data_IF_643256753720
#
_entry.id   IF_643256753720
#
_cell.length_a   1.000
_cell.length_b   1.000
_cell.length_c   1.000
_cell.angle_alpha   90.00
_cell.angle_beta   90.00
_cell.angle_gamma   90.00
#
_symmetry.space_group_name_H-M   'P 1'
#
loop_
_entity.id
_entity.type
_entity.pdbx_description
1 polymer ?
#
# COMPACT_ATOMS: atom_id res chain seq x y z
N UNK A 1 -23.34 -20.29 29.48
CA UNK A 1 -22.47 -20.08 30.55
C UNK A 1 -22.39 -18.08 30.11
N UNK A 2 -23.19 -17.38 30.58
CA UNK A 2 -22.84 -16.08 30.95
C UNK A 2 -20.76 -15.97 30.95
N UNK A 3 -20.72 -15.07 30.30
CA UNK A 3 -19.07 -15.00 30.52
C UNK A 3 -19.22 -13.51 31.37
N UNK A 4 -18.83 -13.81 32.89
CA UNK A 4 -18.70 -12.62 33.68
C UNK A 4 -17.34 -11.74 33.19
N UNK A 5 -16.93 -10.61 32.94
CA UNK A 5 -16.38 -10.29 32.54
C UNK A 5 -15.04 -10.02 33.61
N UNK A 6 -14.15 -10.75 32.83
CA UNK A 6 -12.29 -11.16 33.44
C UNK A 6 -11.99 -9.76 33.54
N UNK A 7 -11.31 -9.40 34.57
CA UNK A 7 -10.16 -8.31 34.85
C UNK A 7 -9.60 -8.22 33.28
N UNK A 8 -9.45 -6.69 32.71
CA UNK A 8 -8.75 -6.38 31.90
C UNK A 8 -7.04 -6.77 32.16
N UNK A 9 -6.13 -7.03 33.08
CA UNK A 9 -4.95 -7.44 33.25
C UNK A 9 -4.83 -9.31 32.94
N UNK A 10 -5.83 -10.19 33.52
CA UNK A 10 -6.57 -11.50 33.17
C UNK A 10 -6.24 -11.71 31.72
N UNK A 11 -7.54 -10.92 31.48
CA UNK A 11 -8.01 -10.90 29.69
C UNK A 11 -6.52 -10.71 28.64
N UNK A 12 -6.14 -9.77 29.31
CA UNK A 12 -4.53 -9.82 28.71
C UNK A 12 -3.43 -10.46 28.52
N UNK A 13 -3.51 -10.96 29.71
CA UNK A 13 -2.69 -12.36 29.98
C UNK A 13 -2.29 -13.77 29.24
N UNK A 14 -4.38 -13.94 29.21
CA UNK A 14 -4.45 -14.87 28.16
C UNK A 14 -4.34 -14.61 27.01
N UNK A 15 -4.57 -14.09 26.55
CA UNK A 15 -4.27 -13.58 25.14
C UNK A 15 -2.60 -13.47 24.87
N UNK A 16 -2.12 -13.00 25.80
CA UNK A 16 -0.52 -13.20 25.60
C UNK A 16 0.07 -14.94 25.23
N UNK A 17 -0.65 -15.18 26.19
CA UNK A 17 -0.59 -17.28 26.23
C UNK A 17 -1.26 -17.89 24.98
N UNK A 18 -2.18 -17.29 24.23
CA UNK A 18 -2.73 -17.49 23.20
C UNK A 18 -1.67 -17.23 21.85
N UNK A 19 -1.33 -15.78 21.44
CA UNK A 19 -0.21 -15.76 21.31
C UNK A 19 0.95 -16.83 21.14
N UNK A 20 1.55 -16.73 22.31
CA UNK A 20 2.91 -17.87 22.65
C UNK A 20 2.69 -19.28 21.86
N UNK A 21 1.60 -19.79 22.23
CA UNK A 21 0.82 -20.77 21.53
C UNK A 21 0.69 -20.89 20.33
N UNK A 22 0.22 -20.21 19.54
CA UNK A 22 0.06 -19.77 18.16
C UNK A 22 1.29 -19.63 17.66
N UNK A 23 2.37 -19.08 17.62
CA UNK A 23 3.77 -18.79 17.88
C UNK A 23 4.24 -20.57 17.74
N UNK A 24 4.04 -21.11 18.45
CA UNK A 24 4.72 -22.48 19.18
C UNK A 24 4.50 -23.57 18.19
N UNK A 25 3.50 -23.31 17.52
CA UNK A 25 2.47 -24.70 16.76
C UNK A 25 2.53 -24.00 15.38
N UNK A 26 3.47 -22.53 14.81
CA UNK A 26 3.35 -22.25 13.53
C UNK A 26 2.25 -21.37 13.27
N UNK A 27 0.99 -21.35 13.53
CA UNK A 27 -0.20 -20.80 13.11
C UNK A 27 -0.09 -19.61 13.28
N UNK A 28 -0.16 -19.25 12.29
CA UNK A 28 0.26 -17.65 11.67
C UNK A 28 -1.04 -16.90 11.85
N UNK A 29 -2.16 -16.86 11.76
CA UNK A 29 -3.03 -16.68 11.41
C UNK A 29 -3.65 -16.52 12.78
N UNK A 30 -3.83 -17.79 13.36
CA UNK A 30 -4.42 -17.75 15.03
C UNK A 30 -3.21 -16.54 16.19
N UNK A 31 -2.18 -16.35 15.92
CA UNK A 31 -1.28 -15.77 16.03
C UNK A 31 -1.41 -14.26 15.81
N UNK A 32 -1.79 -13.64 14.85
CA UNK A 32 -2.02 -12.28 14.69
C UNK A 32 -3.51 -12.14 14.91
N UNK A 33 -4.19 -12.93 14.91
CA UNK A 33 -5.69 -12.55 15.62
C UNK A 33 -5.13 -12.67 17.14
N UNK A 34 -4.62 -12.96 17.71
CA UNK A 34 -4.23 -12.69 19.36
C UNK A 34 -3.55 -11.27 19.64
N UNK A 35 -2.61 -11.07 18.64
CA UNK A 35 -2.36 -9.84 18.28
C UNK A 35 -2.58 -8.88 18.48
N UNK A 36 -3.70 -8.58 16.94
CA UNK A 36 -4.70 -7.56 17.52
C UNK A 36 -5.71 -7.64 18.06
N UNK A 37 -6.26 -8.57 18.99
CA UNK A 37 -6.67 -8.88 20.14
C UNK A 37 -6.19 -7.75 20.98
N UNK A 38 -5.04 -7.87 21.41
CA UNK A 38 -4.09 -7.34 22.30
C UNK A 38 -4.02 -6.09 22.36
N UNK A 39 -3.61 -5.67 20.76
CA UNK A 39 -3.44 -4.17 20.17
C UNK A 39 -4.66 -3.33 20.73
N UNK A 40 -6.09 -3.84 19.84
CA UNK A 40 -7.60 -3.51 20.23
C UNK A 40 -7.68 -3.49 21.82
N UNK A 41 -7.48 -3.91 22.60
CA UNK A 41 -7.59 -3.93 23.99
C UNK A 41 -7.02 -2.71 25.14
N UNK A 42 -5.64 -2.21 24.30
CA UNK A 42 -5.34 -1.44 24.63
C UNK A 42 -5.98 0.27 24.34
N UNK A 43 -4.79 1.04 24.90
CA UNK A 43 -5.07 2.57 24.37
C UNK A 43 -4.86 2.81 23.06
N UNK A 44 -5.83 3.60 22.34
CA UNK A 44 -5.85 3.38 20.75
C UNK A 44 -4.63 4.53 20.16
N UNK A 45 -3.72 4.79 21.00
CA UNK A 45 -2.42 5.62 20.70
C UNK A 45 -1.66 5.36 19.82
N UNK A 46 -1.87 4.31 19.17
CA UNK A 46 -0.55 3.73 17.41
C UNK A 46 -1.58 4.07 15.91
N UNK A 47 -2.70 4.57 16.22
CA UNK A 47 -2.84 4.82 14.68
C UNK A 47 -2.52 5.56 13.81
N UNK A 48 -1.73 6.68 14.30
CA UNK A 48 -0.89 7.68 13.95
C UNK A 48 0.09 7.16 13.38
N UNK A 49 0.69 6.16 14.11
CA UNK A 49 2.08 5.48 13.29
C UNK A 49 1.79 4.24 11.88
N UNK A 50 0.55 3.83 11.92
CA UNK A 50 -0.10 2.78 11.03
C UNK A 50 -0.60 3.82 9.96
N UNK A 51 -1.07 4.74 9.92
CA UNK A 51 -1.46 5.82 9.38
C UNK A 51 -0.74 6.21 8.33
N UNK A 52 0.54 6.85 9.04
CA UNK A 52 1.99 7.36 7.96
C UNK A 52 2.42 6.39 7.59
N UNK A 53 2.62 5.00 8.28
CA UNK A 53 3.39 3.84 7.22
C UNK A 53 2.69 3.55 6.28
N UNK A 54 1.15 2.98 6.06
CA UNK A 54 0.37 3.33 4.86
C UNK A 54 0.08 4.19 3.54
N UNK A 55 0.45 5.58 4.28
CA UNK A 55 0.27 6.60 3.32
C UNK A 55 1.50 6.90 2.80
N UNK A 56 2.75 6.30 3.36
CA UNK A 56 4.46 6.33 2.78
C UNK A 56 3.97 4.96 1.75
N UNK A 57 3.95 3.84 1.98
CA UNK A 57 3.56 2.98 1.32
C UNK A 57 2.77 2.97 -0.09
N UNK A 58 1.98 3.96 -0.07
CA UNK A 58 0.69 4.28 -1.08
C UNK A 58 1.34 5.20 -1.95
N UNK A 59 2.05 5.80 -1.43
CA UNK A 59 2.85 7.57 -1.98
C UNK A 59 4.02 6.56 -2.47
N UNK A 60 4.93 5.90 -2.11
CA UNK A 60 5.73 4.67 -2.83
C UNK A 60 5.40 3.98 -3.81
N UNK A 61 4.38 3.29 -3.79
CA UNK A 61 4.00 2.54 -4.54
C UNK A 61 3.54 3.71 -6.19
N UNK A 62 2.85 4.70 -5.57
CA UNK A 62 2.61 5.77 -6.62
C UNK A 62 3.81 6.07 -7.36
N UNK A 63 4.83 6.73 -7.05
CA UNK A 63 5.96 7.09 -7.12
C UNK A 63 6.94 6.02 -8.32
N UNK A 64 7.15 4.94 -7.77
CA UNK A 64 7.35 3.43 -8.74
C UNK A 64 6.57 3.49 -9.78
N UNK A 65 5.85 3.43 -9.41
CA UNK A 65 4.56 3.34 -10.81
C UNK A 65 4.52 4.27 -11.87
N UNK A 66 4.71 5.49 -11.28
CA UNK A 66 4.95 6.65 -12.52
C UNK A 66 6.30 6.36 -13.01
N UNK A 67 7.25 6.17 -12.21
CA UNK A 67 8.93 5.90 -12.64
C UNK A 67 8.56 5.00 -13.92
N UNK A 68 8.23 3.96 -13.69
CA UNK A 68 7.91 2.81 -14.68
C UNK A 68 7.16 3.36 -15.97
N UNK A 69 6.14 3.62 -15.44
CA UNK A 69 4.94 4.23 -17.03
C UNK A 69 5.89 5.49 -17.96
N UNK A 70 6.72 6.08 -17.01
CA UNK A 70 7.57 6.74 -17.85
C UNK A 70 8.96 6.29 -18.61
N UNK A 71 9.67 5.49 -18.19
CA UNK A 71 10.71 4.82 -18.56
C UNK A 71 10.27 4.14 -19.66
N UNK A 72 8.95 3.81 -19.42
CA UNK A 72 8.18 3.30 -20.91
C UNK A 72 7.92 3.96 -22.23
N UNK A 73 7.13 5.12 -21.83
CA UNK A 73 7.25 6.49 -22.83
C UNK A 73 8.34 6.70 -23.07
N UNK A 74 9.87 6.72 -22.29
CA UNK A 74 10.84 7.14 -23.20
C UNK A 74 11.53 6.55 -24.00
N UNK A 75 11.45 5.42 -23.53
CA UNK A 75 12.08 3.95 -24.49
C UNK A 75 11.13 3.78 -25.76
N UNK A 76 9.76 4.32 -25.85
CA UNK A 76 9.07 4.56 -26.99
C UNK A 76 9.09 6.09 -27.97
N UNK A 77 9.49 7.15 -27.58
CA UNK A 77 9.76 8.16 -27.78
C UNK A 77 11.18 7.95 -28.25
N UNK A 78 12.06 7.48 -27.55
CA UNK A 78 13.28 6.85 -28.07
C UNK A 78 13.24 6.60 -29.35
N UNK A 79 12.50 5.70 -29.67
CA UNK A 79 12.22 4.74 -30.42
C UNK A 79 12.14 5.01 -31.62
N UNK A 80 11.03 5.90 -31.69
CA UNK A 80 9.88 6.89 -32.94
C UNK A 80 11.24 7.97 -33.05
N UNK A 81 12.29 8.19 -32.38
CA UNK A 81 13.33 9.21 -32.68
C UNK A 81 14.29 8.84 -33.78
N UNK A 82 14.55 7.39 -33.63
CA UNK A 82 15.27 6.24 -34.29
C UNK A 82 14.89 5.79 -35.63
N UNK A 83 13.79 6.09 -35.76
CA UNK A 83 12.94 5.31 -36.53
C UNK A 83 13.54 6.55 -37.64
N UNK A 84 14.27 5.58 -39.00
CA UNK A 84 14.79 6.84 -40.21
C UNK A 84 13.46 7.17 -40.90
N UNK A 85 13.46 8.23 -41.40
CA UNK A 85 12.12 9.32 -42.24
C UNK A 85 12.48 8.01 -43.46
N UNK A 86 11.92 7.22 -43.81
CA UNK A 86 11.63 6.54 -44.45
C UNK A 86 10.75 6.86 -45.59
N UNK A 87 9.44 7.25 -44.53
CA UNK A 87 7.98 7.55 -45.65
C UNK A 87 7.63 8.80 -45.42
N UNK A 88 8.19 9.76 -44.62
CA UNK A 88 7.88 10.65 -44.81
C UNK A 88 9.02 11.59 -43.84
N UNK A 89 9.60 12.96 -44.26
CA UNK A 89 10.79 13.31 -43.67
C UNK A 89 9.31 14.18 -41.93
N UNK A 90 9.63 13.45 -40.97
CA UNK A 90 9.20 13.96 -39.54
C UNK A 90 8.80 15.79 -39.89
N UNK A 91 7.89 15.88 -39.80
CA UNK A 91 7.74 17.94 -39.94
C UNK A 91 9.24 18.48 -38.89
N UNK A 92 9.70 19.45 -39.12
CA UNK A 92 10.23 20.13 -37.49
C UNK A 92 9.64 20.37 -36.35
N UNK A 93 8.33 20.33 -36.17
CA UNK A 93 7.90 21.12 -35.05
C UNK A 93 7.34 19.54 -34.09
N UNK A 94 7.38 18.40 -35.13
CA UNK A 94 7.46 16.89 -34.76
C UNK A 94 8.42 16.43 -33.69
N UNK A 95 9.50 17.11 -35.07
CA UNK A 95 11.00 16.66 -34.12
C UNK A 95 11.05 17.53 -32.72
N UNK A 96 10.95 18.74 -32.85
CA UNK A 96 11.03 19.51 -31.49
C UNK A 96 10.06 18.88 -30.44
N UNK A 97 9.08 18.87 -30.50
CA UNK A 97 7.94 18.33 -29.65
C UNK A 97 8.61 16.76 -28.98
N UNK A 98 9.47 15.67 -29.51
CA UNK A 98 9.38 14.84 -29.40
C UNK A 98 10.88 15.10 -28.35
N UNK A 99 11.38 15.72 -28.69
CA UNK A 99 12.85 16.09 -27.87
C UNK A 99 12.54 17.20 -26.88
N UNK A 100 11.11 17.57 -26.87
CA UNK A 100 10.67 18.36 -25.60
C UNK A 100 10.19 17.57 -24.78
N UNK A 101 9.74 16.47 -25.51
CA UNK A 101 8.52 15.45 -24.28
C UNK A 101 10.34 14.32 -23.56
N UNK A 102 10.85 14.10 -24.00
CA UNK A 102 12.20 13.27 -23.39
C UNK A 102 12.63 14.47 -22.45
N UNK A 103 12.71 15.64 -23.01
CA UNK A 103 14.00 16.20 -21.63
C UNK A 103 12.70 16.70 -20.59
N UNK A 104 11.27 16.44 -20.74
CA UNK A 104 10.38 16.95 -19.40
C UNK A 104 10.35 15.43 -18.94
N UNK A 105 10.58 14.05 -19.59
CA UNK A 105 10.52 12.76 -19.15
C UNK A 105 11.38 12.78 -18.29
N UNK A 106 12.79 12.68 -18.81
CA UNK A 106 13.99 13.00 -18.21
C UNK A 106 14.21 13.99 -16.64
N UNK A 107 13.48 15.08 -16.68
CA UNK A 107 13.54 15.74 -15.56
C UNK A 107 12.51 14.80 -14.36
N UNK A 108 11.47 14.87 -14.72
CA UNK A 108 10.47 14.23 -13.75
C UNK A 108 10.96 12.55 -13.29
N UNK A 109 11.61 11.98 -14.46
CA UNK A 109 12.36 10.39 -14.09
C UNK A 109 13.78 11.32 -12.76
N UNK A 110 14.13 11.93 -12.60
CA UNK A 110 15.24 12.21 -12.09
C UNK A 110 13.99 13.07 -10.56
N UNK A 111 13.42 13.75 -10.79
CA UNK A 111 12.57 14.14 -9.45
C UNK A 111 11.79 12.73 -8.49
N UNK A 112 11.52 11.60 -9.54
CA UNK A 112 10.72 10.87 -9.06
C UNK A 112 11.83 9.79 -8.08
N UNK A 113 13.08 9.77 -8.77
CA UNK A 113 13.92 9.10 -8.29
C UNK A 113 14.57 9.21 -7.02
N UNK A 114 14.53 11.05 -7.15
CA UNK A 114 14.79 11.46 -5.75
C UNK A 114 13.39 11.26 -4.80
N UNK A 115 12.24 11.36 -4.79
CA UNK A 115 11.04 11.45 -3.96
C UNK A 115 11.02 9.49 -3.74
N UNK A 116 11.44 8.67 -4.28
CA UNK A 116 11.37 7.42 -4.00
C UNK A 116 12.39 7.39 -3.21
N UNK A 117 13.64 7.84 -3.32
CA UNK A 117 14.58 7.14 -1.91
C UNK A 117 14.26 8.33 -0.83
N UNK A 118 13.77 9.35 -0.58
CA UNK A 118 12.93 10.13 0.27
C UNK A 118 11.74 8.70 1.29
N UNK A 119 11.43 8.49 0.35
CA UNK A 119 9.91 7.98 1.03
C UNK A 119 10.58 6.37 1.46
N UNK A 120 11.51 5.95 0.91
CA UNK A 120 11.91 4.67 1.30
C UNK A 120 12.72 4.66 2.67
N UNK A 121 13.26 5.68 2.28
CA UNK A 121 14.07 6.59 4.15
C UNK A 121 13.47 6.81 5.05
N UNK A 122 11.75 7.50 4.53
CA UNK A 122 10.77 7.76 5.47
C UNK A 122 10.19 6.19 6.14
N UNK A 123 10.09 5.41 5.15
CA UNK A 123 9.30 3.87 5.59
C UNK A 123 10.16 3.62 6.80
N UNK A 124 11.70 3.44 6.53
CA UNK A 124 12.52 3.17 7.70
C UNK A 124 12.46 4.01 8.72
N UNK A 125 12.48 5.23 8.72
CA UNK A 125 12.30 6.26 9.81
C UNK A 125 10.82 5.79 10.90
N UNK A 126 10.02 5.82 10.28
CA UNK A 126 8.52 5.29 10.44
C UNK A 126 8.23 4.21 11.30
N UNK A 127 9.04 3.01 10.71
CA UNK A 127 9.13 1.38 11.59
C UNK A 127 9.42 1.75 12.48
N UNK A 128 10.63 2.57 12.47
CA UNK A 128 11.52 2.41 14.19
C UNK A 128 10.97 3.51 15.04
N UNK A 129 9.82 4.23 14.43
CA UNK A 129 9.27 4.45 16.16
C UNK A 129 7.81 3.96 16.44
N UNK A 130 7.96 2.95 15.95
CA UNK A 130 6.64 2.14 16.34
C UNK A 130 7.05 1.72 17.80
N UNK A 131 6.00 1.48 18.88
CA UNK A 131 6.56 0.78 20.03
C UNK A 131 6.96 -0.38 20.17
N UNK A 132 7.31 -1.05 20.69
CA UNK A 132 7.09 -2.37 21.10
C UNK A 132 6.11 -2.94 21.32
N UNK A 133 5.51 -4.29 20.87
CA UNK A 133 4.79 -4.08 21.27
C UNK A 133 3.88 -5.34 20.40
N UNK A 134 2.52 -5.79 20.18
CA UNK A 134 1.31 -6.35 19.25
C UNK A 134 1.33 -6.08 18.12
N UNK A 135 1.15 -5.06 18.02
CA UNK A 135 1.53 -3.98 16.54
C UNK A 135 2.70 -4.16 15.86
N UNK A 136 3.70 -3.97 16.44
CA UNK A 136 5.03 -4.21 15.68
C UNK A 136 5.37 -5.92 15.38
N UNK A 137 5.02 -6.36 16.38
CA UNK A 137 5.68 -8.27 16.43
C UNK A 137 4.16 -8.60 15.00
N UNK A 138 3.49 -7.88 15.33
CA UNK A 138 2.03 -8.03 13.96
C UNK A 138 2.88 -7.77 12.27
N UNK A 139 3.20 -6.38 12.37
CA UNK A 139 3.75 -5.98 11.31
C UNK A 139 5.11 -6.77 10.90
N UNK A 140 6.27 -6.94 11.88
CA UNK A 140 7.65 -7.52 11.31
C UNK A 140 6.66 -9.02 10.65
N UNK A 141 6.15 -9.86 11.52
CA UNK A 141 5.38 -10.99 10.73
C UNK A 141 4.74 -10.90 10.06
N UNK A 142 3.90 -10.05 9.04
CA UNK A 142 3.12 -9.88 8.08
C UNK A 142 4.57 -9.58 6.96
N UNK A 143 5.27 -8.71 7.28
CA UNK A 143 6.31 -8.08 6.29
C UNK A 143 6.98 -9.41 6.24
N UNK A 144 7.52 -10.14 7.12
CA UNK A 144 8.38 -11.09 6.54
C UNK A 144 8.24 -12.22 5.37
N UNK A 145 6.61 -11.93 5.26
CA UNK A 145 6.26 -12.66 3.99
C UNK A 145 6.35 -11.58 2.59
N UNK A 146 7.22 -12.15 1.68
CA UNK A 146 7.22 -11.46 0.64
C UNK A 146 5.69 -11.68 -0.54
N UNK A 147 4.68 -11.92 0.01
CA UNK A 147 3.10 -11.49 -0.23
C UNK A 147 2.67 -10.99 1.03
N UNK A 148 2.67 -10.15 1.54
CA UNK A 148 2.48 -9.52 2.66
C UNK A 148 1.05 -8.47 2.04
N UNK A 149 2.01 -7.87 0.89
CA UNK A 149 1.10 -6.95 -0.08
C UNK A 149 0.06 -7.49 -0.71
N UNK A 150 -0.11 -9.04 -0.76
CA UNK A 150 -1.36 -9.92 -1.19
C UNK A 150 -2.35 -10.47 -0.12
N UNK A 151 -2.56 -9.60 0.99
CA UNK A 151 -3.64 -10.33 2.02
C UNK A 151 -5.22 -10.06 1.43
N UNK A 152 -5.67 -10.81 1.70
CA UNK A 152 -7.27 -11.13 0.96
C UNK A 152 -7.99 -9.60 1.03
N UNK A 153 -7.80 -8.67 1.92
CA UNK A 153 -8.70 -7.30 2.08
C UNK A 153 -7.85 -6.36 0.99
N UNK A 154 -6.47 -6.44 1.30
CA UNK A 154 -5.95 -5.56 -0.14
C UNK A 154 -5.98 -5.84 -1.08
N UNK A 155 -6.05 -6.88 -1.77
CA UNK A 155 -6.51 -7.79 -2.86
C UNK A 155 -7.87 -7.29 -3.19
N UNK A 156 -8.97 -7.68 -2.16
CA UNK A 156 -10.57 -7.21 -2.43
C UNK A 156 -10.54 -5.39 -2.76
N UNK A 157 -9.62 -5.00 -2.19
CA UNK A 157 -9.88 -3.41 -2.25
C UNK A 157 -9.27 -2.85 -3.56
N UNK A 158 -7.96 -3.85 -4.36
CA UNK A 158 -7.38 -3.61 -5.46
C UNK A 158 -8.61 -3.89 -6.47
N UNK A 159 -9.74 -4.95 -6.48
CA UNK A 159 -10.50 -5.72 -7.04
C UNK A 159 -11.72 -4.62 -7.11
N UNK A 160 -12.16 -3.63 -5.94
CA UNK A 160 -13.17 -3.13 -5.85
C UNK A 160 -13.02 -1.59 -7.00
N UNK A 161 -12.16 -1.37 -6.56
CA UNK A 161 -11.20 0.13 -7.40
C UNK A 161 -11.12 -0.42 -9.27
N UNK A 162 -12.00 -1.50 -9.26
CA UNK A 162 -11.34 -2.18 -10.75
C UNK A 162 -10.10 -1.96 -11.01
N UNK A 163 -9.22 -2.49 -10.37
CA UNK A 163 -7.64 -2.36 -10.22
C UNK A 163 -7.04 -3.58 -11.09
N UNK A 164 -5.74 -3.25 -10.74
CA UNK A 164 -4.62 -5.16 -11.58
C UNK A 164 -5.27 -5.89 -10.78
N UNK A 165 -5.74 -6.83 -9.75
CA UNK A 165 -6.52 -7.58 -9.45
C UNK A 165 -7.36 -8.12 -9.78
N UNK A 166 -8.86 -7.55 -10.65
CA UNK A 166 -9.63 -7.40 -11.32
C UNK A 166 -9.11 -7.98 -12.26
N UNK A 167 -8.51 -7.80 -13.36
CA UNK A 167 -8.23 -7.66 -14.41
C UNK A 167 -7.30 -8.81 -14.87
N UNK A 168 -6.67 -9.52 -13.73
CA UNK A 168 -5.61 -10.50 -13.72
C UNK A 168 -4.10 -10.20 -14.60
N UNK A 169 -3.96 -9.29 -14.76
CA UNK A 169 -2.58 -8.35 -16.16
C UNK A 169 -1.29 -8.73 -14.56
N UNK A 170 -1.19 -9.38 -13.61
CA UNK A 170 -0.25 -10.13 -12.69
C UNK A 170 0.34 -8.59 -12.41
N UNK A 171 -0.05 -7.72 -12.32
CA UNK A 171 0.84 -6.52 -12.18
C UNK A 171 1.35 -6.01 -10.87
N UNK A 172 0.41 -6.40 -9.94
CA UNK A 172 0.65 -6.55 -8.46
C UNK A 172 1.77 -7.49 -7.42
N UNK A 173 1.95 -8.26 -8.74
CA UNK A 173 2.33 -9.74 -7.77
C UNK A 173 4.10 -9.81 -8.45
N UNK A 174 4.04 -8.88 -9.33
CA UNK A 174 5.95 -8.08 -10.25
C UNK A 174 5.91 -7.28 -9.82
N UNK A 175 7.55 -7.13 -9.78
CA UNK A 175 8.30 -5.58 -9.40
C UNK A 175 8.29 -4.89 -10.52
N UNK A 176 8.00 -3.47 -10.40
CA UNK A 176 7.48 -2.54 -11.58
C UNK A 176 8.65 -2.08 -12.55
N UNK A 177 9.96 -2.57 -12.04
CA UNK A 177 11.13 -2.15 -12.83
C UNK A 177 11.95 -3.10 -12.32
N UNK A 178 13.34 -3.72 -13.17
CA UNK A 178 14.43 -4.18 -12.53
C UNK A 178 15.42 -3.44 -12.03
N UNK A 179 14.93 -2.26 -11.91
CA UNK A 179 15.95 -1.25 -10.71
C UNK A 179 14.66 -1.62 -9.42
N UNK A 180 12.99 -1.27 -9.13
CA UNK A 180 12.53 -1.53 -8.36
C UNK A 180 11.39 -2.49 -7.65
N UNK A 181 12.46 -3.82 -7.09
CA UNK A 181 12.03 -4.88 -6.57
C UNK A 181 10.75 -5.18 -6.24
N UNK A 182 10.05 -3.77 -5.32
CA UNK A 182 8.89 -3.30 -4.44
C UNK A 182 8.04 -4.10 -5.70
N UNK A 183 6.90 -4.63 -4.25
CA UNK A 183 5.87 -4.93 -5.28
C UNK A 183 4.37 -4.87 -4.57
N UNK A 184 3.51 -4.22 -5.53
CA UNK A 184 2.55 -3.92 -4.30
C UNK A 184 1.03 -3.46 -5.24
N UNK A 185 -0.29 -3.35 -4.45
CA UNK A 185 -1.29 -2.88 -5.50
C UNK A 185 -1.11 -1.80 -6.09
N UNK A 186 -1.66 -1.62 -7.38
CA UNK A 186 -1.52 -0.19 -8.47
C UNK A 186 -2.57 1.17 -7.48
N UNK A 187 -2.15 1.83 -7.76
CA UNK A 187 -2.44 3.02 -7.85
C UNK A 187 -2.82 3.95 -8.82
N UNK A 188 -3.37 5.24 -9.07
CA UNK A 188 -3.18 5.93 -10.21
C UNK A 188 -2.54 6.11 -11.06
N UNK A 189 -1.36 6.05 -10.72
CA UNK A 189 0.00 5.73 -11.76
C UNK A 189 0.25 4.52 -12.12
N UNK A 190 -0.36 3.72 -12.34
CA UNK A 190 -0.38 2.37 -13.20
C UNK A 190 -0.88 2.53 -14.15
N UNK A 191 0.67 2.61 -15.79
CA UNK A 191 -0.15 2.26 -16.84
C UNK A 191 -0.93 1.20 -16.99
N UNK A 192 -0.94 0.27 -16.73
CA UNK A 192 -1.86 -1.00 -17.06
C UNK A 192 -3.23 -0.42 -16.82
N UNK A 193 -3.57 0.63 -15.79
CA UNK A 193 -4.60 0.71 -14.72
C UNK A 193 -5.48 2.02 -15.98
N UNK A 194 -4.24 2.73 -16.02
CA UNK A 194 -4.65 4.04 -17.03
C UNK A 194 -4.98 3.35 -18.40
N UNK A 195 -4.13 2.17 -19.09
CA UNK A 195 -4.91 1.70 -20.11
C UNK A 195 -6.31 1.58 -20.54
N UNK A 196 -6.30 0.66 -19.30
CA UNK A 196 -7.80 0.09 -18.78
C UNK A 196 -9.05 0.57 -19.17
N UNK A 197 -8.56 1.92 -18.36
CA UNK A 197 -9.34 3.05 -17.94
C UNK A 197 -9.55 4.17 -19.12
N UNK A 198 -8.70 3.88 -19.57
CA UNK A 198 -8.53 5.14 -21.42
C UNK A 198 -8.44 6.22 -20.63
N UNK A 199 -7.92 6.50 -20.11
CA UNK A 199 -7.96 7.83 -19.12
C UNK A 199 -6.44 8.39 -18.18
N UNK A 200 -5.85 9.55 -18.16
CA UNK A 200 -5.14 9.57 -16.96
C UNK A 200 -5.83 9.85 -16.04
N UNK A 201 -5.45 9.79 -14.73
CA UNK A 201 -5.96 10.28 -13.29
C UNK A 201 -4.96 10.78 -12.75
N UNK A 202 -5.35 11.82 -12.20
CA UNK A 202 -4.07 13.08 -11.26
C UNK A 202 -3.91 12.28 -9.69
N UNK A 203 -3.14 12.15 -9.25
CA UNK A 203 -2.44 12.08 -7.82
C UNK A 203 -3.67 12.45 -7.13
N UNK A 204 -4.62 13.40 -7.29
CA UNK A 204 -5.43 14.53 -6.58
C UNK A 204 -6.34 14.00 -5.95
N UNK A 205 -6.79 13.00 -6.84
CA UNK A 205 -8.40 12.48 -6.90
C UNK A 205 -8.47 11.40 -5.87
N UNK A 206 -10.04 11.35 -5.60
CA UNK A 206 -10.35 11.16 -3.83
C UNK A 206 -10.63 9.35 -3.95
N UNK A 207 -10.33 8.52 -4.88
CA UNK A 207 -10.00 7.35 -4.99
C UNK A 207 -8.98 6.30 -4.31
N UNK A 208 -7.62 6.77 -4.18
CA UNK A 208 -6.90 6.32 -3.18
C UNK A 208 -7.19 5.90 -2.14
N UNK A 209 -6.94 4.71 -1.35
CA UNK A 209 -7.13 4.12 -0.45
C UNK A 209 -7.43 5.02 0.83
N UNK A 210 -5.83 5.81 1.32
CA UNK A 210 -5.61 6.89 1.82
C UNK A 210 -6.21 7.91 2.04
N UNK A 211 -7.08 8.58 0.91
CA UNK A 211 -7.60 9.72 0.43
C UNK A 211 -8.89 9.40 1.42
N UNK A 212 -9.84 8.35 0.79
CA UNK A 212 -10.99 8.15 1.24
C UNK A 212 -10.82 7.86 2.97
N UNK A 213 -9.73 7.69 3.39
CA UNK A 213 -9.68 6.88 4.80
C UNK A 213 -9.62 8.01 5.21
N UNK A 214 -8.33 9.22 4.88
CA UNK A 214 -7.59 10.11 6.13
C UNK A 214 -8.59 11.41 5.73
N UNK A 215 -9.90 11.81 4.90
CA UNK A 215 -10.79 12.36 4.55
C UNK A 215 -11.38 12.76 5.82
N UNK A 216 -11.92 14.18 6.22
CA UNK A 216 -12.37 14.50 7.65
C UNK A 216 -13.82 14.24 7.77
N UNK A 217 -13.81 13.44 9.46
CA UNK A 217 -15.20 13.38 10.23
C UNK A 217 -16.13 12.34 10.12
N UNK A 218 -15.55 11.87 8.83
CA UNK A 218 -16.95 10.62 8.95
C UNK A 218 -16.40 9.94 9.98
N UNK A 219 -17.50 9.13 10.94
CA UNK A 219 -17.61 8.53 12.15
C UNK A 219 -17.15 6.33 11.42
N UNK A 220 -17.64 6.69 9.95
CA UNK A 220 -17.22 5.62 9.15
C UNK A 220 -16.03 5.60 8.51
N UNK A 221 -15.02 6.36 8.75
CA UNK A 221 -13.60 6.44 8.46
C UNK A 221 -12.84 4.99 8.99
N UNK A 222 -13.22 5.21 10.74
CA UNK A 222 -12.69 4.38 11.36
C UNK A 222 -12.67 2.84 11.28
N UNK A 223 -14.10 2.02 10.48
CA UNK A 223 -14.44 0.44 10.21
C UNK A 223 -13.66 0.96 9.20
N UNK A 224 -13.01 1.26 7.86
CA UNK A 224 -12.11 1.61 6.95
C UNK A 224 -10.68 1.20 7.25
N UNK A 225 -10.27 1.89 8.18
CA UNK A 225 -8.89 2.26 8.48
C UNK A 225 -8.45 0.86 8.97
N UNK A 226 -9.44 0.31 10.31
CA UNK A 226 -9.59 -0.47 11.00
C UNK A 226 -9.16 -1.99 9.93
N UNK A 227 -10.28 -2.14 8.98
CA UNK A 227 -10.05 -2.81 8.11
C UNK A 227 -8.26 -3.08 7.71
N UNK A 228 -8.04 -2.05 6.75
CA UNK A 228 -6.72 -1.49 6.18
C UNK A 228 -5.36 -1.92 7.24
N UNK A 229 -6.02 -1.56 8.37
CA UNK A 229 -5.02 -2.11 9.72
C UNK A 229 -4.99 -3.26 9.47
N UNK A 230 -5.67 -4.46 9.69
CA UNK A 230 -5.87 -5.66 9.55
C UNK A 230 -5.20 -6.53 8.69
N UNK A 231 -5.32 -5.51 7.60
CA UNK A 231 -4.85 -6.52 5.77
C UNK A 231 -3.14 -5.93 6.42
N UNK A 232 -2.67 -4.71 6.94
CA UNK A 232 -1.40 -3.88 6.48
C UNK A 232 -0.49 -4.67 7.49
N UNK A 233 -0.88 -4.44 9.07
CA UNK A 233 -0.13 -4.76 9.75
C UNK A 233 0.19 -6.25 9.97
N UNK A 234 -1.57 -6.70 9.89
CA UNK A 234 -1.63 -8.17 11.15
C UNK A 234 -1.90 -9.13 9.86
N UNK A 235 -2.12 -8.89 8.25
CA UNK A 235 -2.11 -10.00 7.05
C UNK A 235 -3.78 -10.32 7.44
N UNK A 236 -4.37 -9.88 7.95
CA UNK A 236 -6.03 -10.79 8.41
C UNK A 236 -6.75 -10.66 7.24
N UNK A 237 -7.63 -11.54 6.88
CA UNK A 237 -9.17 -11.04 6.32
C UNK A 237 -9.68 -10.30 7.65
N UNK A 238 -10.40 -8.86 6.87
CA UNK A 238 -10.91 -8.10 8.11
C UNK A 238 -12.72 -9.48 8.13
N UNK A 239 -12.13 -9.87 9.48
CA UNK A 239 -13.92 -10.37 9.94
C UNK A 239 -14.36 -9.55 10.59
N UNK A 240 -15.66 -9.43 10.28
CA UNK A 240 -16.62 -8.51 11.53
C UNK A 240 -16.48 -8.46 12.66
N UNK A 241 -16.39 -7.33 13.10
CA UNK A 241 -16.51 -6.58 14.34
C UNK A 241 -15.51 -6.79 15.47
N UNK A 242 -14.25 -6.74 15.43
CA UNK A 242 -13.46 -6.59 16.69
C UNK A 242 -14.37 -5.68 17.68
N UNK A 243 -15.35 -6.46 18.56
CA UNK A 243 -16.17 -5.61 19.17
C UNK A 243 -15.36 -4.34 20.32
N UNK A 244 -14.87 -3.32 19.60
CA UNK A 244 -14.12 -2.26 20.63
C UNK A 244 -15.67 -1.99 21.16
N UNK A 245 -14.87 -2.12 22.61
CA UNK A 245 -15.32 -1.70 23.76
C UNK A 245 -15.57 -0.28 23.18
N UNK A 246 -16.88 0.27 23.36
CA UNK A 246 -17.41 1.93 22.92
C UNK A 246 -16.46 2.79 23.56
N UNK A 247 -15.63 3.60 22.12
CA UNK A 247 -14.76 4.41 22.31
C UNK A 247 -15.41 5.56 22.77
N UNK A 248 -16.18 5.34 24.61
CA UNK A 248 -16.74 7.08 24.74
C UNK A 248 -15.85 8.34 25.03
N UNK A 249 -16.35 9.06 24.00
CA UNK A 249 -15.61 10.35 23.98
C UNK A 249 -15.72 10.81 25.24
#
# INVERSE_FOLDING_TARGET
MPWRILPKSLTAWLTLKDEEFHEHVGDFEGAQKARARLHFQGEAKQLGHMEALIRNDIDLNFAIQREAALQTELETLSAKKKLPAIFEPADATTSEKIRSRIQTTEAELRTLNETIWRLTRRTHAVLRQFPEGPLLRALKANRASTRWHMAPLLKEDCVGRDGCCARMCGCCTKPRSAARLKKGHCTSACACCERARGFAVEREESWEPTRIAFADGLDGCTDYMQRLMLAYCFGLRGTRRYNIVECKH
#
